data_IF_081226237447
#
_entry.id   IF_081226237447
#
_cell.length_a   1.000
_cell.length_b   1.000
_cell.length_c   1.000
_cell.angle_alpha   90.00
_cell.angle_beta   90.00
_cell.angle_gamma   90.00
#
_symmetry.space_group_name_H-M   'P 1'
#
loop_
_entity.id
_entity.type
_entity.pdbx_description
1 polymer ?
#
# COMPACT_ATOMS: atom_id res chain seq x y z
N UNK A 1 22.03 -3.73 2.63
CA UNK A 1 21.49 -2.58 2.92
C UNK A 1 21.37 -1.74 4.37
N UNK A 2 21.13 -1.22 3.90
CA UNK A 2 21.07 0.22 5.14
C UNK A 2 19.50 -0.22 6.29
N UNK A 3 19.74 -0.05 7.06
CA UNK A 3 18.46 -0.45 8.54
C UNK A 3 17.06 0.54 7.73
N UNK A 4 17.09 2.02 6.97
CA UNK A 4 16.88 2.64 6.70
C UNK A 4 15.70 2.36 5.52
N UNK A 5 16.94 1.28 4.76
CA UNK A 5 16.63 1.17 2.95
C UNK A 5 15.11 -0.07 3.19
N UNK A 6 15.76 -0.74 4.39
CA UNK A 6 14.90 -2.02 4.93
C UNK A 6 13.81 -1.51 5.26
N UNK A 7 13.42 -0.73 6.22
CA UNK A 7 12.19 -0.24 6.92
C UNK A 7 11.59 0.57 5.72
N UNK A 8 12.21 1.05 4.69
CA UNK A 8 11.40 1.80 3.74
C UNK A 8 10.72 0.77 2.75
N UNK A 9 11.58 -0.12 2.38
CA UNK A 9 10.91 -1.72 1.86
C UNK A 9 9.70 -2.53 2.51
N UNK A 10 10.27 -2.17 3.75
CA UNK A 10 8.85 -2.99 4.62
C UNK A 10 7.74 -2.30 4.95
N UNK A 11 8.04 -0.87 4.74
CA UNK A 11 6.42 0.04 4.68
C UNK A 11 5.82 0.06 3.60
N UNK A 12 6.61 0.29 2.60
CA UNK A 12 5.84 -0.17 1.08
C UNK A 12 5.57 -1.53 0.75
N UNK A 13 6.10 -2.51 1.02
CA UNK A 13 5.28 -3.85 0.86
C UNK A 13 3.76 -4.00 1.81
N UNK A 14 4.03 -3.60 2.62
CA UNK A 14 2.57 -3.41 4.08
C UNK A 14 1.99 -2.80 3.68
N UNK A 15 1.83 -1.54 2.41
CA UNK A 15 0.75 -0.75 2.33
C UNK A 15 0.07 -1.68 0.96
N UNK A 16 0.63 -2.37 0.18
CA UNK A 16 0.34 -3.36 -0.37
C UNK A 16 -0.47 -4.20 -0.37
N UNK A 17 0.18 -4.98 1.11
CA UNK A 17 -0.19 -5.98 1.15
C UNK A 17 -1.56 -5.74 1.99
N UNK A 18 -1.49 -4.92 2.68
CA UNK A 18 -2.95 -4.04 3.23
C UNK A 18 -4.32 -4.15 2.39
N UNK A 19 -3.63 -3.23 1.09
CA UNK A 19 -4.90 -2.98 -0.10
C UNK A 19 -5.57 -4.36 -0.28
N UNK A 20 -4.61 -5.44 -0.69
CA UNK A 20 -4.81 -6.81 -0.83
C UNK A 20 -5.60 -7.46 -0.12
N UNK A 21 -5.28 -7.43 1.24
CA UNK A 21 -6.15 -7.89 2.39
C UNK A 21 -7.47 -7.44 2.39
N UNK A 22 -7.44 -6.06 1.75
CA UNK A 22 -9.46 -5.57 2.00
C UNK A 22 -9.90 -6.14 0.40
N UNK A 23 -8.98 -6.20 -0.36
CA UNK A 23 -9.81 -6.54 -1.60
C UNK A 23 -10.37 -7.47 -1.26
N UNK A 24 -9.54 -8.62 -0.80
CA UNK A 24 -9.85 -9.89 -0.35
C UNK A 24 -11.00 -10.35 0.77
N UNK A 25 -11.53 -9.18 1.40
CA UNK A 25 -12.67 -9.04 1.95
C UNK A 25 -13.94 -8.91 1.19
N UNK A 26 -13.20 -8.68 -0.16
CA UNK A 26 -14.87 -8.68 -1.01
C UNK A 26 -15.01 -7.10 -1.34
N UNK A 27 -14.09 -5.81 -0.76
CA UNK A 27 -14.35 -4.53 -1.10
C UNK A 27 -13.17 -4.51 -2.15
N UNK A 28 -14.39 -3.55 -2.91
CA UNK A 28 -13.45 -2.96 -4.40
C UNK A 28 -12.38 -2.02 -4.00
N UNK A 29 -11.04 -2.49 -5.12
CA UNK A 29 -10.35 -1.16 -4.94
C UNK A 29 -10.78 0.31 -5.07
N UNK A 30 -11.75 0.53 -5.76
CA UNK A 30 -12.34 1.84 -5.48
C UNK A 30 -12.72 2.03 -4.13
N UNK A 31 -13.13 1.43 -3.57
CA UNK A 31 -13.95 1.96 -2.17
C UNK A 31 -12.97 2.25 -1.33
N UNK A 32 -11.70 1.76 -1.51
CA UNK A 32 -10.58 1.40 -0.39
C UNK A 32 -10.25 3.30 -0.31
N UNK A 33 -10.06 4.04 0.69
CA UNK A 33 -9.18 5.18 0.44
C UNK A 33 -8.09 5.22 1.25
N UNK A 34 -6.90 5.79 0.56
CA UNK A 34 -5.33 6.30 0.96
C UNK A 34 -5.40 6.21 2.89
N UNK A 35 -6.31 6.96 2.89
CA UNK A 35 -6.43 7.05 4.87
C UNK A 35 -6.69 5.63 5.08
N UNK A 36 -7.27 4.58 4.99
CA UNK A 36 -7.52 3.57 5.28
C UNK A 36 -6.14 2.58 5.06
N UNK A 37 -5.75 2.73 4.07
CA UNK A 37 -4.45 1.95 3.69
C UNK A 37 -3.32 2.44 4.56
N UNK A 38 -2.80 3.80 4.61
CA UNK A 38 -1.95 4.23 6.03
C UNK A 38 -2.34 3.94 7.04
N UNK A 39 -3.66 3.82 7.44
CA UNK A 39 -3.80 3.48 9.02
C UNK A 39 -3.97 2.05 8.71
N UNK A 40 -3.96 0.95 8.46
CA UNK A 40 -3.98 -0.33 8.36
C UNK A 40 -2.88 -0.83 8.61
N UNK A 41 -1.77 0.01 8.55
CA UNK A 41 -0.21 -0.48 8.37
C UNK A 41 0.22 0.54 9.45
N UNK A 42 -0.84 1.21 9.69
CA UNK A 42 0.03 2.36 11.17
C UNK A 42 0.78 3.33 10.95
N UNK A 43 0.88 3.76 9.70
CA UNK A 43 1.61 4.74 8.76
C UNK A 43 0.28 5.76 8.81
N UNK A 44 0.74 7.46 9.55
CA UNK A 44 0.44 8.67 9.07
C UNK A 44 -0.33 8.78 7.75
N UNK A 45 -1.37 9.44 7.13
CA UNK A 45 -1.77 9.41 6.21
C UNK A 45 -0.72 10.12 5.15
N UNK A 46 0.27 11.35 5.28
CA UNK A 46 0.56 11.90 4.51
C UNK A 46 2.18 11.02 4.26
N UNK A 47 2.34 9.95 5.41
CA UNK A 47 3.55 8.98 4.84
C UNK A 47 3.39 8.30 3.99
N UNK A 48 2.28 7.95 3.21
CA UNK A 48 1.97 7.68 2.18
C UNK A 48 2.74 7.90 0.99
N UNK A 49 2.91 9.04 0.62
CA UNK A 49 3.05 9.50 -0.18
C UNK A 49 4.90 9.73 -0.30
N UNK A 50 5.56 9.12 0.42
CA UNK A 50 6.62 8.39 0.88
C UNK A 50 7.14 6.90 -0.34
N UNK A 51 5.72 6.46 -0.47
CA UNK A 51 5.72 5.37 -1.44
C UNK A 51 5.10 5.07 -2.72
N UNK A 52 3.56 6.60 -2.36
CA UNK A 52 3.49 6.27 -3.92
C UNK A 52 2.57 7.44 -3.98
N UNK A 53 2.72 8.14 -5.06
CA UNK A 53 2.28 9.01 -5.47
C UNK A 53 0.65 9.65 -5.40
N UNK A 54 0.24 8.31 -5.75
CA UNK A 54 -1.56 8.45 -5.24
C UNK A 54 -2.54 7.05 -5.40
N UNK A 55 -3.41 6.77 -5.06
CA UNK A 55 -4.02 5.33 -5.23
C UNK A 55 -4.01 4.78 -6.34
N UNK A 56 -3.73 5.35 -8.03
CA UNK A 56 -3.57 4.58 -8.90
C UNK A 56 -2.53 4.00 -9.40
N UNK A 57 -1.39 4.65 -8.78
CA UNK A 57 0.38 3.87 -8.62
C UNK A 57 0.23 2.96 -8.20
N UNK A 58 -0.52 3.11 -6.65
CA UNK A 58 -0.34 1.71 -5.45
C UNK A 58 -1.39 0.45 -6.11
N UNK A 59 -2.23 0.87 -6.57
CA UNK A 59 -3.37 0.01 -7.54
C UNK A 59 -2.40 -0.44 -9.07
N UNK A 60 -1.60 0.18 -9.56
CA UNK A 60 -0.80 -0.46 -10.89
C UNK A 60 0.19 -1.29 -10.49
N UNK A 61 0.63 -1.04 -9.41
CA UNK A 61 2.08 -1.97 -8.57
C UNK A 61 1.46 -3.16 -8.28
N UNK A 62 0.06 -2.73 -7.95
CA UNK A 62 -0.78 -4.12 -6.78
C UNK A 62 -1.12 -5.28 -8.10
N UNK A 63 -1.36 -4.71 -9.47
CA UNK A 63 -1.54 -4.77 -10.25
C UNK A 63 -0.78 -6.25 -10.70
N UNK A 64 0.52 -5.40 -11.24
CA UNK A 64 1.96 -6.21 -11.52
C UNK A 64 2.15 -7.12 -10.53
N UNK A 65 2.20 -6.99 -9.01
CA UNK A 65 2.81 -8.36 -8.35
C UNK A 65 1.74 -9.53 -8.52
N UNK A 66 0.09 -9.22 -8.81
CA UNK A 66 -0.86 -10.19 -8.70
C UNK A 66 -0.57 -10.91 -10.16
N UNK A 67 -0.01 -10.49 -11.24
CA UNK A 67 -0.48 -10.50 -12.50
C UNK A 67 0.79 -11.89 -13.06
N UNK A 68 0.75 -12.15 -11.74
CA UNK A 68 2.54 -13.55 -12.30
C UNK A 68 2.10 -15.06 -11.66
#
# INVERSE_FOLDING_TARGET
MSLREDRKQQSHQALLDATLAFSSQGRAFSTISLREVANAVGLVPTAFYRHFQDMNQLGLELLDQVAI
#
